data_IF_170426064731
#
_entry.id   IF_170426064731
#
_cell.length_a   1.000
_cell.length_b   1.000
_cell.length_c   1.000
_cell.angle_alpha   90.00
_cell.angle_beta   90.00
_cell.angle_gamma   90.00
#
_symmetry.space_group_name_H-M   'P 1'
#
loop_
_entity.id
_entity.type
_entity.pdbx_description
1 polymer ?
#
# COMPACT_ATOMS: atom_id res chain seq x y z
N UNK A 1 19.51 -1.53 8.62
CA UNK A 1 19.21 -1.08 7.12
C UNK A 1 17.86 0.37 7.33
N UNK A 2 16.98 -0.25 7.76
CA UNK A 2 15.64 0.80 7.89
C UNK A 2 16.08 1.58 9.02
N UNK A 3 16.40 1.28 10.18
CA UNK A 3 16.88 2.15 11.35
C UNK A 3 17.47 3.22 10.69
N UNK A 4 18.91 3.19 10.27
CA UNK A 4 19.59 3.61 9.91
C UNK A 4 19.05 5.18 8.51
N UNK A 5 18.15 4.37 7.79
CA UNK A 5 17.65 5.47 6.71
C UNK A 5 17.01 6.06 7.95
N UNK A 6 15.59 5.46 8.95
CA UNK A 6 15.00 6.92 9.41
C UNK A 6 15.86 7.97 10.70
N UNK A 7 17.44 7.23 10.81
CA UNK A 7 18.43 8.20 11.74
C UNK A 7 18.84 9.44 10.77
N UNK A 8 19.19 9.06 9.09
CA UNK A 8 19.64 9.83 8.29
C UNK A 8 18.60 11.29 7.79
N UNK A 9 17.32 10.91 7.88
CA UNK A 9 16.17 11.23 7.68
C UNK A 9 15.34 12.23 8.23
N UNK A 10 16.39 12.13 9.96
CA UNK A 10 16.03 12.99 10.36
C UNK A 10 15.41 14.44 10.43
N UNK A 11 13.90 15.16 10.82
CA UNK A 11 13.20 15.81 10.19
C UNK A 11 12.15 15.48 9.51
N UNK A 12 12.71 14.69 8.49
CA UNK A 12 11.51 14.18 7.68
C UNK A 12 10.87 13.06 8.06
N UNK A 13 9.53 12.57 7.78
CA UNK A 13 8.80 11.32 7.66
C UNK A 13 9.28 10.12 6.69
N UNK A 14 9.41 8.89 6.93
CA UNK A 14 9.41 8.18 5.95
C UNK A 14 8.24 6.85 5.73
N UNK A 15 8.19 6.16 5.32
CA UNK A 15 7.26 5.24 5.22
C UNK A 15 7.83 3.62 4.38
N UNK A 16 7.73 2.84 4.74
CA UNK A 16 8.39 1.30 4.20
C UNK A 16 7.20 0.84 3.40
N UNK A 17 7.84 0.22 2.45
CA UNK A 17 7.02 -0.67 1.56
C UNK A 17 8.17 -1.82 1.19
N UNK A 18 7.65 -3.40 1.98
CA UNK A 18 8.02 -4.42 1.35
C UNK A 18 8.08 -4.64 0.36
N UNK A 19 8.91 -5.36 -0.54
CA UNK A 19 8.66 -6.12 -2.43
C UNK A 19 8.97 -7.18 -1.76
N UNK A 20 9.08 -8.22 -0.60
CA UNK A 20 9.81 -9.62 -0.64
C UNK A 20 8.67 -10.18 0.35
N UNK A 21 7.99 -10.96 0.11
CA UNK A 21 6.89 -11.79 0.84
C UNK A 21 7.17 -12.27 2.18
N UNK A 22 8.42 -12.44 2.23
CA UNK A 22 8.78 -13.30 3.43
C UNK A 22 9.01 -12.38 4.57
N UNK A 23 9.04 -10.86 4.43
CA UNK A 23 8.95 -9.84 5.43
C UNK A 23 7.66 -10.18 6.35
N UNK A 24 6.67 -10.35 5.65
CA UNK A 24 5.33 -10.65 5.79
C UNK A 24 4.80 -12.24 6.15
N UNK A 25 5.33 -13.10 6.47
CA UNK A 25 5.12 -14.69 6.64
C UNK A 25 4.85 -15.13 7.90
N UNK A 26 4.30 -16.13 7.83
CA UNK A 26 3.71 -16.53 9.31
C UNK A 26 4.86 -16.26 10.67
N UNK A 27 5.96 -16.36 10.11
CA UNK A 27 7.24 -16.00 11.36
C UNK A 27 7.44 -14.99 11.08
N UNK A 28 7.33 -14.07 10.12
CA UNK A 28 8.42 -12.76 10.11
C UNK A 28 7.47 -11.87 10.28
N UNK A 29 6.22 -11.95 10.28
CA UNK A 29 5.22 -10.76 10.09
C UNK A 29 4.86 -9.92 11.53
N UNK A 30 4.40 -10.75 12.58
CA UNK A 30 4.23 -9.76 13.67
C UNK A 30 5.97 -9.04 14.46
N UNK A 31 7.14 -9.86 14.08
CA UNK A 31 8.11 -9.24 14.64
C UNK A 31 8.53 -7.79 13.23
N UNK A 32 8.02 -7.60 12.05
CA UNK A 32 8.29 -6.77 11.18
C UNK A 32 7.59 -5.33 11.72
N UNK A 33 6.32 -6.37 11.83
CA UNK A 33 5.15 -4.71 11.99
C UNK A 33 5.48 -4.89 13.58
N UNK A 34 6.17 -4.69 14.73
CA UNK A 34 6.26 -4.61 16.07
C UNK A 34 7.43 -3.82 15.52
N UNK A 35 8.61 -4.03 14.85
CA UNK A 35 9.77 -3.39 14.61
C UNK A 35 9.22 -1.69 14.32
N UNK A 36 8.27 -1.64 12.99
CA UNK A 36 8.16 -0.62 12.77
C UNK A 36 6.98 0.40 13.47
N UNK A 37 6.16 -0.41 14.71
CA UNK A 37 5.22 0.23 15.56
C UNK A 37 6.34 1.09 17.00
N UNK A 38 7.15 0.60 16.84
CA UNK A 38 8.42 0.68 17.67
C UNK A 38 9.20 2.07 17.64
N UNK A 39 9.16 2.37 16.02
CA UNK A 39 9.65 3.45 15.75
C UNK A 39 8.96 4.23 15.22
N UNK A 40 7.50 4.40 15.17
CA UNK A 40 6.43 4.70 14.90
C UNK A 40 6.46 5.06 12.88
N UNK A 41 7.74 4.00 12.15
CA UNK A 41 7.49 4.27 11.01
C UNK A 41 5.99 3.79 9.99
N UNK A 42 5.30 4.33 9.38
CA UNK A 42 4.35 4.02 8.67
C UNK A 42 4.98 2.70 7.61
N UNK A 43 4.30 2.06 7.91
CA UNK A 43 4.22 0.65 6.64
C UNK A 43 3.04 1.17 5.69
N UNK A 44 3.84 1.07 4.73
CA UNK A 44 2.93 0.61 3.03
C UNK A 44 1.81 -0.35 2.96
N UNK A 45 1.06 -0.50 3.17
CA UNK A 45 0.00 -1.91 2.62
C UNK A 45 -0.42 -0.99 1.20
N UNK A 46 0.29 -3.22 0.82
CA UNK A 46 0.20 -3.43 -0.63
C UNK A 46 -0.92 -3.64 -1.27
N UNK A 47 -1.22 -3.49 -2.21
CA UNK A 47 -2.60 -4.09 -2.91
C UNK A 47 -2.21 -4.65 -4.08
N UNK A 48 -2.06 -5.73 -4.31
CA UNK A 48 -1.31 -7.08 -5.08
C UNK A 48 -2.35 -7.97 -5.57
N UNK A 49 -2.28 -8.82 -7.01
CA UNK A 49 -2.95 -9.99 -7.16
C UNK A 49 -2.57 -11.36 -6.10
N UNK A 50 -3.58 -11.72 -4.98
CA UNK A 50 -3.80 -12.65 -4.47
C UNK A 50 -2.95 -14.05 -5.20
N UNK A 51 -2.09 -14.62 -4.70
CA UNK A 51 -1.81 -16.31 -4.92
C UNK A 51 -0.77 -16.14 -6.18
N UNK A 52 0.06 -15.10 -6.61
CA UNK A 52 1.58 -14.96 -7.24
C UNK A 52 2.90 -15.04 -5.76
N UNK A 53 3.88 -15.32 -6.83
CA UNK A 53 5.17 -16.07 -5.55
C UNK A 53 5.42 -15.05 -5.60
N UNK A 54 5.65 -13.82 -6.61
CA UNK A 54 6.02 -11.77 -5.94
C UNK A 54 4.84 -11.42 -5.40
N UNK A 55 3.90 -11.56 -4.96
CA UNK A 55 2.51 -11.18 -4.42
C UNK A 55 3.01 -10.86 -2.98
N UNK A 56 3.07 -9.35 -2.29
CA UNK A 56 2.58 -8.85 -0.89
C UNK A 56 2.02 -9.69 -0.31
N UNK A 57 2.07 -10.57 0.97
CA UNK A 57 0.68 -10.74 1.49
C UNK A 57 -0.11 -9.62 1.86
N UNK A 58 -1.27 -9.93 2.20
CA UNK A 58 -3.16 -8.68 2.65
C UNK A 58 -3.09 -8.36 3.63
N UNK A 59 -1.60 -7.44 3.96
CA UNK A 59 -1.50 -7.07 5.53
C UNK A 59 -1.91 -5.40 5.28
N UNK A 60 -2.32 -5.20 6.16
CA UNK A 60 -3.68 -3.57 5.73
C UNK A 60 -3.39 -2.92 7.07
N UNK A 61 -1.93 -3.59 8.04
CA UNK A 61 -2.40 -2.99 9.45
C UNK A 61 -1.38 -1.56 9.74
N UNK A 62 -1.74 -0.34 10.24
CA UNK A 62 -1.33 0.61 10.68
C UNK A 62 0.03 0.66 11.85
N UNK A 63 0.93 0.81 11.48
CA UNK A 63 1.91 1.11 12.42
C UNK A 63 2.65 2.59 12.81
N UNK A 64 2.07 3.88 12.55
CA UNK A 64 2.81 5.05 13.04
C UNK A 64 0.77 5.75 12.98
N UNK A 65 1.08 5.97 14.16
CA UNK A 65 -0.10 6.81 14.47
C UNK A 65 -0.14 8.33 13.90
N UNK A 66 1.05 8.76 12.93
CA UNK A 66 0.90 10.15 11.99
C UNK A 66 0.24 9.63 10.68
N UNK A 67 0.43 8.52 10.30
CA UNK A 67 0.14 8.28 8.47
C UNK A 67 -0.09 7.21 8.43
N UNK A 68 -0.75 6.58 7.51
CA UNK A 68 -1.39 5.35 7.31
C UNK A 68 -1.15 5.32 5.53
N UNK A 69 -0.23 4.30 5.15
CA UNK A 69 -0.25 4.38 3.63
C UNK A 69 -1.02 3.06 2.93
N UNK A 70 -1.41 3.31 1.98
CA UNK A 70 -1.79 2.14 0.98
C UNK A 70 -1.37 2.43 -0.73
N UNK A 71 -0.66 1.91 -1.40
CA UNK A 71 -0.23 1.69 -2.56
C UNK A 71 -0.72 0.32 -3.46
N UNK A 72 -1.49 1.06 -4.53
CA UNK A 72 -2.51 0.15 -5.86
C UNK A 72 -1.48 -0.18 -6.53
N UNK A 73 -0.70 -1.26 -7.17
CA UNK A 73 0.23 -1.77 -8.24
C UNK A 73 -0.92 -2.30 -9.25
N UNK A 74 -2.41 -2.66 -8.71
CA UNK A 74 -3.14 -3.59 -9.87
C UNK A 74 -3.26 -4.74 -9.35
N UNK A 75 -4.21 -5.62 -10.33
CA UNK A 75 -4.36 -7.11 -9.64
C UNK A 75 -4.72 -7.36 -11.48
N UNK A 76 -3.40 -7.41 -12.14
CA UNK A 76 -3.37 -7.69 -13.41
C UNK A 76 -2.70 -9.89 -12.91
N UNK A 77 -3.38 -10.42 -13.05
CA UNK A 77 -3.08 -11.74 -12.84
C UNK A 77 -2.33 -12.26 -13.65
N UNK A 78 -2.54 -12.43 -15.23
CA UNK A 78 -2.37 -12.65 -16.71
C UNK A 78 -0.84 -12.29 -16.79
N UNK A 79 -0.54 -11.26 -16.02
CA UNK A 79 1.19 -10.59 -16.26
C UNK A 79 1.92 -10.12 -14.98
N UNK A 80 1.30 -10.46 -14.04
CA UNK A 80 1.99 -10.36 -12.55
C UNK A 80 3.11 -10.99 -12.70
N UNK A 81 3.32 -12.14 -12.82
CA UNK A 81 5.10 -13.45 -12.61
C UNK A 81 5.51 -13.56 -13.82
N UNK A 82 4.83 -12.84 -15.18
CA UNK A 82 5.18 -13.05 -16.67
C UNK A 82 6.35 -12.70 -17.20
N UNK A 83 7.21 -13.89 -16.91
CA UNK A 83 8.85 -13.46 -17.47
C UNK A 83 9.31 -13.09 -18.73
N UNK A 84 9.77 -12.08 -18.80
CA UNK A 84 10.50 -11.18 -20.15
C UNK A 84 9.45 -10.29 -20.84
N UNK A 85 7.86 -9.90 -19.73
CA UNK A 85 7.25 -8.82 -19.92
C UNK A 85 8.05 -7.52 -19.71
N UNK A 86 7.24 -6.64 -20.63
CA UNK A 86 7.88 -5.14 -19.46
C UNK A 86 7.34 -5.01 -18.10
N UNK A 87 7.97 -4.70 -17.64
CA UNK A 87 7.85 -4.60 -15.86
C UNK A 87 6.48 -3.68 -15.48
N UNK A 88 6.12 -2.76 -16.28
CA UNK A 88 4.87 -1.81 -16.26
C UNK A 88 3.92 -2.57 -16.75
N UNK A 89 3.51 -3.93 -17.77
CA UNK A 89 2.72 -4.56 -18.12
C UNK A 89 1.85 -5.03 -16.93
N UNK A 90 2.52 -5.56 -15.70
CA UNK A 90 1.83 -6.18 -14.85
C UNK A 90 1.41 -5.17 -13.63
N UNK A 91 2.04 -3.73 -13.84
CA UNK A 91 0.76 -2.46 -13.54
C UNK A 91 0.04 -1.98 -13.78
N UNK A 92 -0.39 -2.42 -15.01
CA UNK A 92 -1.55 -1.82 -16.09
C UNK A 92 -2.56 -2.18 -15.60
N UNK A 93 -3.37 -2.18 -14.92
CA UNK A 93 -4.19 -2.64 -14.43
C UNK A 93 -5.82 -1.55 -13.90
N UNK A 94 -7.20 -1.55 -14.81
CA UNK A 94 -8.69 -0.40 -14.35
C UNK A 94 -8.63 -1.20 -13.35
N UNK A 95 -8.75 -0.58 -12.34
CA UNK A 95 -9.21 -1.34 -11.03
C UNK A 95 -11.11 -1.01 -11.09
N UNK A 96 -11.64 -1.71 -11.21
CA UNK A 96 -13.41 -1.87 -10.94
C UNK A 96 -13.66 -1.46 -9.48
N UNK A 97 -14.87 -0.41 -9.21
CA UNK A 97 -15.27 0.21 -8.69
C UNK A 97 -15.62 -0.74 -7.20
N UNK A 98 -16.12 -2.42 -7.76
CA UNK A 98 -16.20 -3.20 -6.80
C UNK A 98 -14.87 -3.70 -6.12
N UNK A 99 -13.62 -3.68 -6.28
CA UNK A 99 -12.71 -3.82 -5.80
C UNK A 99 -12.00 -2.52 -4.78
N UNK A 100 -12.22 -1.64 -5.63
CA UNK A 100 -12.20 -0.59 -4.93
C UNK A 100 -12.74 -0.39 -3.56
N UNK A 101 -14.31 -0.91 -3.40
CA UNK A 101 -15.17 -1.10 -2.77
C UNK A 101 -15.04 -1.39 -1.42
N UNK A 102 -13.87 -2.30 -1.80
CA UNK A 102 -13.13 -3.37 -0.89
C UNK A 102 -12.29 -2.91 0.24
N UNK A 103 -11.87 -1.61 -0.33
CA UNK A 103 -10.55 -0.98 0.40
C UNK A 103 -11.31 0.11 1.66
N UNK A 104 -12.20 0.39 0.88
CA UNK A 104 -13.64 1.55 1.56
C UNK A 104 -13.36 1.18 3.25
N UNK A 105 -14.03 -0.11 3.32
CA UNK A 105 -14.00 -0.06 5.43
C UNK A 105 -12.78 -0.25 5.97
N UNK A 106 -11.53 -0.63 4.95
CA UNK A 106 -9.86 -0.79 5.19
C UNK A 106 -9.64 0.72 5.42
N UNK A 107 -9.84 1.39 5.06
CA UNK A 107 -9.30 2.40 4.85
C UNK A 107 -10.11 3.47 6.01
N UNK A 108 -11.15 3.05 6.47
CA UNK A 108 -11.77 4.11 7.53
C UNK A 108 -11.42 2.97 8.86
N UNK A 109 -11.20 1.88 9.04
CA UNK A 109 -10.58 1.63 9.81
C UNK A 109 -8.98 2.15 10.14
N UNK A 110 -8.13 2.11 9.20
CA UNK A 110 -6.55 3.13 8.95
C UNK A 110 -7.28 4.44 9.51
N UNK A 111 -7.75 5.40 9.14
CA UNK A 111 -8.32 6.75 9.54
C UNK A 111 -8.43 6.54 11.10
N UNK A 112 -9.17 5.42 11.80
CA UNK A 112 -9.33 5.47 13.27
C UNK A 112 -8.22 5.69 14.24
N UNK A 113 -6.86 4.83 13.32
CA UNK A 113 -5.74 4.29 14.15
C UNK A 113 -4.21 5.62 13.76
N UNK A 114 -4.49 6.48 12.39
CA UNK A 114 -3.57 7.53 12.11
C UNK A 114 -4.23 8.78 11.80
N UNK A 115 -3.58 9.58 12.16
CA UNK A 115 -3.99 11.09 12.00
C UNK A 115 -4.00 11.40 10.18
N UNK A 116 -3.83 10.71 9.26
CA UNK A 116 -3.87 11.07 7.89
C UNK A 116 -3.52 9.46 6.96
N UNK A 117 -4.74 9.70 6.28
CA UNK A 117 -4.53 7.97 5.09
C UNK A 117 -3.97 8.61 4.00
N UNK A 118 -2.93 7.95 3.43
CA UNK A 118 -2.58 8.29 1.74
C UNK A 118 -3.23 7.17 1.09
N UNK A 119 -3.87 7.13 0.27
CA UNK A 119 -3.75 6.05 -0.87
C UNK A 119 -3.38 6.45 -2.25
N UNK A 120 -2.45 5.54 -2.58
CA UNK A 120 -2.16 6.54 -3.74
C UNK A 120 -1.96 4.94 -5.09
N UNK A 121 -2.14 5.64 -5.91
CA UNK A 121 -2.49 4.50 -7.38
C UNK A 121 -1.20 4.25 -8.27
N UNK A 122 -0.64 3.56 -8.26
CA UNK A 122 0.87 3.17 -8.96
C UNK A 122 0.42 2.27 -10.31
N UNK A 123 -1.14 1.93 -10.83
CA UNK A 123 -1.77 1.06 -11.87
C UNK A 123 -1.33 1.04 -13.23
N UNK A 124 -0.63 2.06 -13.25
CA UNK A 124 0.34 2.73 -14.47
C UNK A 124 -0.82 2.85 -15.83
N UNK A 125 -2.10 3.32 -15.47
CA UNK A 125 -3.08 3.47 -16.59
C UNK A 125 -3.64 4.72 -16.81
N UNK A 126 -3.91 5.52 -17.82
CA UNK A 126 -4.21 6.86 -17.45
C UNK A 126 -5.65 7.06 -17.44
N UNK A 127 -5.70 6.88 -15.76
CA UNK A 127 -6.86 6.87 -15.28
C UNK A 127 -6.64 7.82 -13.54
N UNK A 128 -6.00 8.79 -13.26
CA UNK A 128 -5.72 8.89 -12.60
C UNK A 128 -7.61 9.20 -10.95
N UNK A 129 -7.20 8.09 -10.34
CA UNK A 129 -8.85 7.64 -9.51
C UNK A 129 -8.97 8.35 -8.24
N UNK A 130 -9.53 9.63 -7.57
CA UNK A 130 -9.64 9.25 -6.15
C UNK A 130 -11.13 9.13 -5.69
N UNK A 131 -10.68 7.73 -4.83
CA UNK A 131 -11.87 7.30 -4.07
C UNK A 131 -12.28 8.10 -2.91
N UNK A 132 -13.43 9.20 -3.06
CA UNK A 132 -13.99 9.53 -1.52
C UNK A 132 -14.08 8.43 -0.37
N UNK A 133 -14.29 9.04 0.60
CA UNK A 133 -15.22 8.06 2.31
C UNK A 133 -16.61 7.55 1.97
N UNK A 134 -16.54 8.00 1.06
CA UNK A 134 -17.99 7.61 0.41
C UNK A 134 -18.14 6.54 -0.60
N UNK A 135 -16.93 6.40 -1.54
CA UNK A 135 -17.07 5.50 -2.12
C UNK A 135 -17.06 6.10 -3.89
N UNK A 136 -17.74 7.43 -3.80
CA UNK A 136 -17.61 8.18 -5.02
C UNK A 136 -16.49 8.25 -5.66
N UNK A 137 -16.11 8.52 -7.45
CA UNK A 137 -15.39 9.13 -8.01
C UNK A 137 -15.40 10.48 -8.14
N UNK A 138 -14.01 10.72 -8.25
CA UNK A 138 -13.69 11.78 -8.56
C UNK A 138 -12.18 11.97 -9.81
N UNK A 139 -12.42 13.17 -10.18
CA UNK A 139 -10.80 13.01 -11.20
C UNK A 139 -9.56 13.79 -10.28
N UNK A 140 -8.27 13.32 -10.18
CA UNK A 140 -7.19 14.50 -9.73
C UNK A 140 -6.29 13.73 -8.92
N UNK A 141 -5.35 13.84 -8.60
CA UNK A 141 -4.07 13.42 -7.93
C UNK A 141 -3.72 13.62 -6.23
N UNK A 142 -3.39 12.52 -6.21
CA UNK A 142 -3.02 11.67 -4.52
C UNK A 142 -4.34 13.01 -3.29
N UNK A 143 -4.79 11.56 -2.46
CA UNK A 143 -5.63 12.02 -1.37
C UNK A 143 -4.60 12.50 -0.16
N UNK A 144 -4.83 13.55 0.49
CA UNK A 144 -4.41 14.20 1.14
C UNK A 144 -5.92 14.54 2.14
N UNK A 145 -5.68 13.73 3.77
CA UNK A 145 -6.84 13.88 4.11
C UNK A 145 -6.34 15.22 4.36
N UNK A 146 -7.09 16.05 5.40
CA UNK A 146 -6.50 17.67 5.99
C UNK A 146 -7.67 17.11 7.16
#
# INVERSE_FOLDING_TARGET
>A
YVEQVQERMYGFQIAVEFRKPEWLDGRHREGTLAFLRTRDIPYIAVDAPPGHATSMPAVHEVTSSKLAVVRFHGRNHDTWDLQGAPPNLRFRYDYPDTELGEWVPRIKEMERSAKEVHAIMNNNVVRSLQVAADGSRRPGAAISSA
#
